data_IF_537769302227
#
_entry.id   IF_537769302227
#
_cell.length_a   1.000
_cell.length_b   1.000
_cell.length_c   1.000
_cell.angle_alpha   90.00
_cell.angle_beta   90.00
_cell.angle_gamma   90.00
#
_symmetry.space_group_name_H-M   'P 1'
#
loop_
_entity.id
_entity.type
_entity.pdbx_description
1 polymer ?
#
# COMPACT_ATOMS: atom_id res chain seq x y z
N UNK A 1 19.62 5.48 15.33
CA UNK A 1 19.20 4.34 14.94
C UNK A 1 17.93 4.43 15.43
N UNK A 2 16.69 4.67 14.79
CA UNK A 2 15.33 4.47 15.47
C UNK A 2 15.05 3.26 15.73
N UNK A 3 14.85 2.58 16.16
CA UNK A 3 14.60 1.09 16.49
C UNK A 3 13.14 1.20 16.33
N UNK A 4 12.56 1.45 15.13
CA UNK A 4 10.74 1.62 14.91
C UNK A 4 10.07 -0.04 15.40
N UNK A 5 10.97 -0.76 15.58
CA UNK A 5 10.38 -2.41 16.10
C UNK A 5 9.34 -2.15 16.76
N UNK A 6 9.15 -1.64 17.98
CA UNK A 6 7.76 -1.22 18.80
C UNK A 6 6.97 -0.51 18.89
N UNK A 7 6.95 0.29 17.83
CA UNK A 7 6.16 1.50 17.09
C UNK A 7 5.29 0.73 16.02
N UNK A 8 6.46 -0.65 15.37
CA UNK A 8 5.71 -0.81 14.23
C UNK A 8 4.77 -2.24 14.52
N UNK A 9 5.01 -2.54 15.87
CA UNK A 9 4.96 -3.80 16.52
C UNK A 9 3.20 -3.53 16.96
N UNK A 10 3.47 -2.76 17.43
CA UNK A 10 2.44 -1.68 18.17
C UNK A 10 1.32 -1.54 16.90
N UNK A 11 1.40 -1.07 16.10
CA UNK A 11 0.49 -0.69 15.12
C UNK A 11 0.25 -2.35 14.48
N UNK A 12 0.73 -3.06 13.80
CA UNK A 12 0.61 -4.30 13.64
C UNK A 12 -0.74 -5.10 14.66
N UNK A 13 -0.62 -4.95 15.84
CA UNK A 13 -1.21 -5.66 16.83
C UNK A 13 -2.51 -5.09 16.80
N UNK A 14 -2.65 -3.60 16.67
CA UNK A 14 -4.18 -2.41 16.60
C UNK A 14 -4.66 -3.08 15.21
N UNK A 15 -4.02 -3.68 14.05
CA UNK A 15 -4.72 -3.85 12.65
C UNK A 15 -4.97 -5.88 12.92
N UNK A 16 -4.45 -6.41 13.95
CA UNK A 16 -4.66 -7.71 13.69
C UNK A 16 -5.94 -8.57 13.88
N UNK A 17 -6.77 -8.79 12.75
CA UNK A 17 -8.20 -9.07 12.94
C UNK A 17 -7.89 -10.46 13.08
N UNK A 18 -6.88 -11.27 13.22
CA UNK A 18 -7.06 -12.64 13.32
C UNK A 18 -6.02 -12.78 14.86
N UNK A 19 -5.86 -12.18 15.70
CA UNK A 19 -4.97 -11.86 16.94
C UNK A 19 -5.24 -13.24 18.03
N UNK A 20 -6.56 -13.18 18.61
CA UNK A 20 -7.22 -14.20 19.03
C UNK A 20 -7.02 -15.87 18.58
N UNK A 21 -6.32 -16.26 17.51
CA UNK A 21 -6.17 -17.15 17.13
C UNK A 21 -4.85 -17.57 17.34
N UNK A 22 -3.86 -16.91 18.09
CA UNK A 22 -3.15 -17.13 18.61
C UNK A 22 -2.43 -16.87 19.65
N UNK A 23 -3.41 -15.58 20.35
CA UNK A 23 -3.03 -14.81 21.61
C UNK A 23 -4.20 -14.76 22.18
N UNK A 24 -4.26 -14.36 24.16
CA UNK A 24 -5.24 -14.30 24.68
C UNK A 24 -5.36 -12.43 24.20
N UNK A 25 -6.73 -11.70 24.70
CA UNK A 25 -6.65 -10.92 25.21
C UNK A 25 -5.84 -9.98 25.81
N UNK A 26 -5.82 -11.03 27.35
CA UNK A 26 -4.87 -10.49 28.49
C UNK A 26 -3.47 -10.22 27.98
N UNK A 27 -2.58 -11.40 27.13
CA UNK A 27 -1.83 -11.48 26.72
C UNK A 27 -1.24 -10.30 25.29
N UNK A 28 -2.30 -10.00 24.70
CA UNK A 28 -2.21 -8.80 24.05
C UNK A 28 -2.25 -7.48 24.34
N UNK A 29 -2.39 -6.78 25.86
CA UNK A 29 -2.62 -6.32 26.74
C UNK A 29 -1.50 -6.08 27.32
N UNK A 30 -0.72 -6.90 27.84
CA UNK A 30 0.92 -7.07 28.20
C UNK A 30 1.87 -6.55 26.91
N UNK A 31 1.47 -7.03 25.53
CA UNK A 31 2.69 -6.93 24.75
C UNK A 31 2.55 -5.27 24.41
N UNK A 32 1.13 -4.84 24.77
CA UNK A 32 0.43 -2.77 24.38
C UNK A 32 1.48 -2.62 25.85
N UNK A 33 1.69 -2.78 27.18
CA UNK A 33 2.13 -2.62 27.98
C UNK A 33 3.72 -2.14 27.40
N UNK A 34 4.23 -3.70 27.21
CA UNK A 34 5.60 -3.10 26.83
C UNK A 34 6.28 -2.12 25.96
N UNK A 35 5.36 -2.81 24.53
CA UNK A 35 5.80 -1.38 23.48
C UNK A 35 5.31 0.08 23.65
N UNK A 36 4.18 0.30 24.67
CA UNK A 36 4.50 1.43 25.12
C UNK A 36 5.18 2.35 25.87
N UNK A 37 5.56 1.27 26.93
CA UNK A 37 6.84 2.12 27.51
C UNK A 37 8.27 2.34 26.81
N UNK A 38 8.80 1.72 25.55
CA UNK A 38 9.38 1.09 24.85
C UNK A 38 9.09 2.41 23.93
N UNK A 39 8.42 2.85 22.95
CA UNK A 39 7.91 3.77 22.11
C UNK A 39 7.94 5.47 22.98
N UNK A 40 7.10 5.32 24.09
CA UNK A 40 7.35 6.73 25.29
C UNK A 40 8.53 7.05 25.50
N UNK A 41 9.10 5.98 25.85
CA UNK A 41 11.07 6.50 25.71
C UNK A 41 11.68 6.96 24.53
N UNK A 42 11.82 6.04 23.69
CA UNK A 42 12.33 6.05 21.97
C UNK A 42 11.94 8.06 21.55
N UNK A 43 10.22 8.19 21.73
CA UNK A 43 9.85 9.56 21.32
C UNK A 43 10.64 10.88 22.07
N UNK A 44 10.67 10.40 23.49
CA UNK A 44 11.33 11.38 24.28
C UNK A 44 12.75 11.82 23.76
N UNK A 45 13.56 10.37 23.57
CA UNK A 45 15.15 10.29 23.03
C UNK A 45 15.19 10.97 21.55
N UNK A 46 14.09 11.28 21.36
CA UNK A 46 13.84 11.96 19.52
C UNK A 46 13.62 13.14 19.91
N UNK A 47 12.52 13.29 20.51
CA UNK A 47 12.11 14.82 20.69
C UNK A 47 13.21 15.55 21.02
N UNK A 48 14.30 14.82 22.21
CA UNK A 48 15.04 15.71 22.61
C UNK A 48 16.37 15.83 21.44
N UNK A 49 16.65 15.02 21.04
CA UNK A 49 17.50 15.22 19.39
C UNK A 49 17.28 15.58 18.14
N UNK A 50 15.99 16.54 18.07
CA UNK A 50 15.38 16.92 17.08
C UNK A 50 14.90 18.50 17.76
N UNK A 51 15.48 19.70 16.87
CA UNK A 51 15.72 21.01 17.36
C UNK A 51 14.33 21.82 16.75
N UNK A 52 13.53 20.87 15.27
CA UNK A 52 12.45 21.59 14.53
C UNK A 52 11.67 20.40 14.28
N UNK A 53 10.23 20.96 13.66
CA UNK A 53 9.32 19.83 13.64
C UNK A 53 8.65 18.78 14.12
N UNK A 54 9.18 19.36 15.21
CA UNK A 54 8.82 18.21 16.90
C UNK A 54 7.33 18.18 16.42
N UNK A 55 6.54 18.76 16.23
CA UNK A 55 4.75 19.18 16.26
C UNK A 55 4.35 17.56 14.94
N UNK A 56 5.15 18.05 13.81
CA UNK A 56 5.31 17.04 12.62
C UNK A 56 5.25 15.56 12.78
N UNK A 57 6.37 15.65 13.56
CA UNK A 57 6.79 14.21 13.96
C UNK A 57 5.62 13.59 14.90
N UNK A 58 5.30 14.32 15.57
CA UNK A 58 3.75 14.03 16.88
C UNK A 58 2.83 13.88 15.89
N UNK A 59 2.47 14.56 15.18
CA UNK A 59 0.97 14.41 14.44
C UNK A 59 1.38 12.90 13.42
N UNK A 60 2.46 13.07 12.70
CA UNK A 60 2.76 11.74 11.98
C UNK A 60 2.48 10.28 12.84
N UNK A 61 2.98 10.30 14.08
CA UNK A 61 3.15 9.13 14.85
C UNK A 61 1.44 8.86 14.91
N UNK A 62 0.47 9.61 15.20
CA UNK A 62 -0.80 10.11 15.85
C UNK A 62 -1.70 9.08 14.42
N UNK A 63 -1.05 10.11 13.11
CA UNK A 63 -1.80 9.81 11.98
C UNK A 63 -1.49 7.81 11.73
N UNK A 64 -0.52 7.43 11.66
CA UNK A 64 -0.23 5.91 11.87
C UNK A 64 -0.80 5.53 12.88
N UNK A 65 -1.29 5.78 13.81
CA UNK A 65 -1.81 4.75 14.96
C UNK A 65 -3.23 5.41 14.50
N UNK A 66 -3.85 5.96 14.24
CA UNK A 66 -5.38 6.58 13.58
C UNK A 66 -5.55 5.66 12.40
N UNK A 67 -4.88 5.59 11.54
CA UNK A 67 -4.84 4.72 10.22
C UNK A 67 -5.14 3.29 10.10
N UNK A 68 -5.04 2.55 11.69
CA UNK A 68 -5.39 1.24 12.07
C UNK A 68 -6.76 0.85 12.14
N UNK A 69 -7.09 -0.79 11.78
CA UNK A 69 -8.27 -0.96 11.65
C UNK A 69 -8.54 -1.90 13.17
N UNK A 70 -8.73 -1.01 14.17
CA UNK A 70 -9.25 -0.98 15.31
C UNK A 70 -10.57 -0.53 15.77
N UNK A 71 -11.63 -1.03 16.48
CA UNK A 71 -12.44 -0.19 16.59
C UNK A 71 -12.49 0.90 17.98
N UNK A 72 -12.56 2.08 17.06
CA UNK A 72 -11.83 3.32 17.88
C UNK A 72 -13.19 3.62 18.94
N UNK A 73 -14.02 3.90 19.02
CA UNK A 73 -15.63 3.40 19.67
C UNK A 73 -15.87 2.48 20.58
N UNK A 74 -14.85 1.28 21.21
CA UNK A 74 -14.26 0.61 21.83
C UNK A 74 -14.49 1.04 23.60
N UNK A 75 -14.95 1.94 23.88
CA UNK A 75 -14.75 2.32 25.09
C UNK A 75 -14.78 1.24 26.45
N UNK A 76 -15.41 1.71 27.64
CA UNK A 76 -15.90 0.91 28.74
C UNK A 76 -16.82 0.22 28.26
N UNK A 77 -17.95 0.55 27.65
CA UNK A 77 -19.11 0.40 27.36
C UNK A 77 -19.43 -1.23 26.30
N UNK A 78 -18.28 -1.42 25.77
CA UNK A 78 -17.94 -2.46 25.56
C UNK A 78 -18.01 -3.96 26.04
N UNK A 79 -17.10 -4.02 27.23
CA UNK A 79 -16.95 -4.76 28.13
C UNK A 79 -17.65 -4.50 29.86
N UNK A 80 -18.61 -3.57 29.82
CA UNK A 80 -19.69 -3.02 30.93
C UNK A 80 -20.30 -4.43 31.39
N UNK A 81 -20.68 -5.16 30.05
CA UNK A 81 -21.77 -6.78 30.83
C UNK A 81 -20.33 -7.42 31.33
N UNK A 82 -19.73 -8.01 31.10
CA UNK A 82 -18.59 -8.69 31.39
C UNK A 82 -18.28 -7.89 33.27
N UNK A 83 -17.77 -6.64 33.20
CA UNK A 83 -17.04 -6.09 34.49
C UNK A 83 -18.71 -6.64 35.15
N UNK A 84 -19.65 -6.52 34.67
CA UNK A 84 -20.62 -6.85 35.61
C UNK A 84 -20.94 -7.92 36.26
N UNK A 85 -20.97 -9.10 35.28
CA UNK A 85 -21.15 -10.08 35.39
C UNK A 85 -20.03 -10.62 36.19
N UNK A 86 -18.81 -10.47 36.22
CA UNK A 86 -17.54 -11.02 37.00
C UNK A 86 -17.40 -10.23 38.34
N UNK A 87 -18.32 -9.44 38.43
CA UNK A 87 -18.22 -8.13 40.03
C UNK A 87 -16.74 -7.70 39.64
N UNK A 88 -16.29 -7.31 39.06
CA UNK A 88 -14.98 -6.68 38.49
C UNK A 88 -14.54 -4.82 38.01
N UNK A 89 -13.83 -4.17 38.77
CA UNK A 89 -13.63 -3.43 37.83
C UNK A 89 -12.48 -3.16 37.00
N UNK A 90 -12.49 -2.13 35.88
CA UNK A 90 -11.40 -2.52 34.99
C UNK A 90 -10.11 -2.24 35.43
N UNK A 91 -10.15 -1.49 36.57
CA UNK A 91 -8.44 -0.85 37.20
C UNK A 91 -7.46 -2.62 37.86
N UNK A 92 -8.58 -3.15 38.67
CA UNK A 92 -8.28 -4.14 38.90
C UNK A 92 -7.54 -5.46 38.22
N UNK A 93 -7.79 -5.63 36.86
CA UNK A 93 -7.84 -6.03 35.90
C UNK A 93 -6.51 -5.43 35.42
N UNK A 94 -6.27 -4.03 35.46
CA UNK A 94 -4.73 -3.51 34.61
C UNK A 94 -3.81 -3.48 35.56
N UNK A 95 -4.00 -3.25 36.67
CA UNK A 95 -3.19 -3.04 37.47
C UNK A 95 -2.75 -4.39 38.17
N UNK A 96 -3.14 -5.59 37.79
CA UNK A 96 -2.68 -7.00 37.75
C UNK A 96 -2.64 -7.66 39.29
N UNK A 97 -3.30 -6.68 40.36
CA UNK A 97 -3.66 -7.10 42.02
C UNK A 97 -3.91 -8.47 42.12
N UNK A 98 -4.77 -9.32 41.48
CA UNK A 98 -5.03 -10.85 41.67
C UNK A 98 -5.24 -11.45 40.70
N UNK A 99 -4.31 -12.44 40.23
CA UNK A 99 -4.57 -13.17 38.80
C UNK A 99 -5.57 -14.28 39.42
N UNK A 100 -6.42 -14.41 40.64
CA UNK A 100 -7.37 -15.46 41.14
C UNK A 100 -8.47 -15.33 40.91
N UNK A 101 -9.01 -13.63 40.74
CA UNK A 101 -10.27 -13.26 40.06
C UNK A 101 -11.04 -14.14 38.82
N UNK A 102 -12.35 -14.99 39.19
CA UNK A 102 -12.49 -15.34 38.09
C UNK A 102 -12.65 -15.13 36.27
N UNK A 103 -12.43 -13.54 36.08
CA UNK A 103 -12.43 -13.05 34.58
C UNK A 103 -11.16 -14.06 34.33
N UNK A 104 -9.76 -13.24 35.02
CA UNK A 104 -8.88 -14.28 34.03
C UNK A 104 -8.50 -15.93 33.91
N UNK A 105 -9.21 -16.50 34.48
CA UNK A 105 -9.83 -17.82 34.17
C UNK A 105 -10.45 -17.71 32.28
N UNK A 106 -10.43 -16.55 32.14
CA UNK A 106 -11.31 -16.60 30.68
C UNK A 106 -10.41 -15.68 30.05
N UNK A 107 -9.36 -14.43 30.60
CA UNK A 107 -9.00 -13.49 29.50
C UNK A 107 -7.66 -13.89 29.27
N UNK A 108 -6.94 -15.10 30.27
CA UNK A 108 -5.66 -15.34 30.32
C UNK A 108 -5.49 -16.62 29.34
N UNK A 109 -6.57 -17.95 29.51
CA UNK A 109 -7.01 -19.25 29.44
C UNK A 109 -6.98 -18.79 27.50
N UNK A 110 -6.30 -19.50 26.85
CA UNK A 110 -6.71 -19.15 25.59
C UNK A 110 -7.97 -20.32 24.74
N UNK A 111 -9.50 -19.75 24.40
CA UNK A 111 -10.33 -19.88 24.41
C UNK A 111 -10.05 -21.26 23.54
N UNK A 112 -9.17 -21.46 22.73
CA UNK A 112 -9.07 -22.98 21.98
C UNK A 112 -8.10 -23.77 22.93
N UNK A 113 -8.06 -23.85 24.18
CA UNK A 113 -7.77 -24.68 24.98
C UNK A 113 -8.99 -24.77 25.64
N UNK A 114 -10.12 -24.78 26.00
CA UNK A 114 -11.23 -25.30 26.44
C UNK A 114 -12.15 -25.95 25.70
N UNK A 115 -12.85 -26.63 26.30
CA UNK A 115 -13.96 -28.13 25.74
C UNK A 115 -14.29 -27.31 24.49
N UNK A 116 -14.28 -28.11 23.42
CA UNK A 116 -14.95 -27.88 21.51
C UNK A 116 -16.28 -27.71 21.84
N UNK A 117 -16.79 -27.06 21.46
CA UNK A 117 -18.18 -26.85 21.46
C UNK A 117 -19.03 -26.69 22.54
N UNK A 118 -18.57 -26.41 23.60
CA UNK A 118 -18.90 -25.95 24.78
C UNK A 118 -19.57 -24.31 24.80
N UNK A 119 -20.82 -24.07 25.78
CA UNK A 119 -20.42 -22.97 26.00
C UNK A 119 -19.84 -21.72 26.56
N UNK A 120 -18.90 -22.40 26.95
CA UNK A 120 -17.72 -22.20 27.88
C UNK A 120 -16.72 -21.09 27.14
N UNK A 121 -16.55 -22.21 25.92
CA UNK A 121 -15.71 -21.71 24.83
C UNK A 121 -16.14 -20.48 24.27
N UNK A 122 -17.55 -20.59 23.99
CA UNK A 122 -18.09 -19.67 23.06
C UNK A 122 -18.53 -18.34 24.19
N UNK A 123 -18.85 -18.38 24.84
CA UNK A 123 -18.17 -17.32 26.24
C UNK A 123 -17.16 -16.61 26.07
N UNK A 124 -16.19 -17.34 26.43
CA UNK A 124 -14.78 -16.93 26.41
C UNK A 124 -14.00 -16.06 25.04
N UNK A 125 -14.30 -16.73 24.16
CA UNK A 125 -14.08 -16.01 22.87
C UNK A 125 -14.86 -14.70 22.91
N UNK A 126 -16.11 -14.57 23.20
CA UNK A 126 -17.02 -13.19 23.32
C UNK A 126 -16.33 -11.77 24.29
N UNK A 127 -16.04 -12.60 25.61
CA UNK A 127 -15.25 -12.05 26.60
C UNK A 127 -13.75 -11.44 25.82
N UNK A 128 -12.98 -12.49 25.66
CA UNK A 128 -11.80 -12.01 24.90
C UNK A 128 -12.18 -10.86 23.78
N UNK A 129 -13.06 -10.95 22.87
CA UNK A 129 -13.12 -10.32 21.93
C UNK A 129 -13.94 -8.63 22.23
N UNK A 130 -14.27 -8.72 23.18
CA UNK A 130 -14.87 -7.49 23.78
C UNK A 130 -13.74 -7.02 24.24
N UNK A 131 -13.01 -7.70 25.67
CA UNK A 131 -11.99 -6.75 25.83
C UNK A 131 -10.69 -6.40 25.04
N UNK A 132 -10.18 -7.34 23.89
CA UNK A 132 -9.27 -6.80 23.16
C UNK A 132 -9.94 -5.41 22.04
N UNK A 133 -10.71 -5.78 21.39
CA UNK A 133 -11.69 -4.27 21.13
C UNK A 133 -11.26 -2.74 22.57
N UNK A 134 -11.49 -3.04 23.48
CA UNK A 134 -11.46 -2.45 24.49
C UNK A 134 -9.85 -2.18 24.98
N UNK A 135 -8.63 -2.80 24.48
CA UNK A 135 -7.56 -2.66 25.02
C UNK A 135 -6.97 -2.19 23.64
N UNK A 136 -7.21 -2.54 22.73
CA UNK A 136 -6.56 -1.68 21.56
C UNK A 136 -7.20 -0.43 21.32
N UNK A 137 -8.54 0.06 21.76
CA UNK A 137 -8.89 1.20 21.96
C UNK A 137 -8.25 2.04 22.82
N UNK A 138 -8.38 1.40 23.93
CA UNK A 138 -7.06 1.99 25.39
C UNK A 138 -5.68 2.38 25.44
N UNK A 139 -5.13 1.65 24.60
CA UNK A 139 -3.95 1.95 24.78
C UNK A 139 -3.28 2.81 23.15
N UNK A 140 -4.45 2.33 22.27
CA UNK A 140 -4.10 3.60 21.23
C UNK A 140 -4.58 4.63 21.49
N UNK A 141 -5.35 5.28 22.27
CA UNK A 141 -5.94 6.87 22.81
C UNK A 141 -5.04 7.20 24.09
N UNK A 142 -4.38 6.20 25.32
CA UNK A 142 -3.68 6.48 25.88
C UNK A 142 -2.03 7.18 24.97
N UNK A 143 -1.38 5.94 24.29
CA UNK A 143 -1.01 6.61 22.79
C UNK A 143 -0.49 8.40 22.70
N UNK A 144 -1.40 8.27 21.63
CA UNK A 144 -2.28 9.32 21.05
C UNK A 144 -2.26 10.50 22.00
N UNK A 145 -3.03 10.35 23.18
CA UNK A 145 -3.10 11.55 24.11
C UNK A 145 -1.42 11.88 24.77
N UNK A 146 -0.31 11.20 24.96
CA UNK A 146 1.11 11.12 25.10
C UNK A 146 1.54 11.93 23.91
N UNK A 147 1.20 11.46 22.86
CA UNK A 147 2.21 12.24 21.44
C UNK A 147 1.17 13.66 21.72
N UNK A 148 0.06 13.68 21.90
CA UNK A 148 -0.77 15.38 21.49
C UNK A 148 0.26 15.61 22.84
N UNK A 149 0.10 15.37 24.31
CA UNK A 149 0.96 16.29 25.22
C UNK A 149 2.23 17.12 24.87
N UNK A 150 3.08 16.33 24.17
CA UNK A 150 4.16 16.80 23.70
C UNK A 150 4.44 17.97 22.56
N UNK A 151 3.29 17.85 21.61
CA UNK A 151 3.06 18.78 20.71
C UNK A 151 3.00 20.06 21.15
N UNK A 152 4.33 20.89 21.08
CA UNK A 152 4.38 22.41 21.23
C UNK A 152 3.38 23.59 21.50
N UNK A 153 2.44 23.61 22.18
CA UNK A 153 1.73 24.72 22.05
C UNK A 153 2.13 26.38 21.97
N UNK A 154 2.59 26.47 21.00
CA UNK A 154 2.82 27.62 20.07
C UNK A 154 4.17 28.49 20.80
N UNK A 155 5.79 28.95 20.36
CA UNK A 155 6.19 29.02 20.33
C UNK A 155 7.05 30.59 20.73
N UNK A 156 7.99 31.30 21.01
CA UNK A 156 8.84 32.36 20.69
C UNK A 156 10.38 31.64 20.17
N UNK A 157 10.79 32.05 18.70
CA UNK A 157 12.02 32.38 18.67
C UNK A 157 13.63 31.93 19.78
N UNK A 158 14.21 31.28 19.92
CA UNK A 158 15.34 32.30 19.81
C UNK A 158 16.77 31.07 18.36
N UNK A 159 17.33 31.63 17.80
CA UNK A 159 18.94 31.30 17.35
C UNK A 159 19.31 30.64 18.45
N UNK A 160 20.26 29.58 18.99
CA UNK A 160 21.33 29.38 18.83
C UNK A 160 22.19 28.95 18.24
N UNK A 161 23.30 28.71 17.45
CA UNK A 161 24.20 28.17 16.52
C UNK A 161 25.19 26.65 17.06
N UNK A 162 25.25 25.58 16.57
CA UNK A 162 26.89 25.34 16.49
C UNK A 162 26.97 24.17 17.62
N UNK A 163 27.67 22.83 17.29
CA UNK A 163 28.31 22.66 15.74
C UNK A 163 27.40 21.03 15.42
N UNK A 164 28.14 21.17 13.92
CA UNK A 164 27.46 19.69 12.80
C UNK A 164 28.45 18.62 13.27
N UNK A 165 27.43 17.89 13.43
CA UNK A 165 27.79 16.24 13.01
C UNK A 165 27.30 16.35 11.44
N UNK A 166 28.23 15.83 10.65
CA UNK A 166 27.46 15.18 9.82
C UNK A 166 26.47 13.97 9.63
N UNK A 167 25.24 14.18 10.01
CA UNK A 167 24.50 13.07 9.76
C UNK A 167 23.64 13.40 8.61
N UNK A 168 23.35 12.33 7.73
CA UNK A 168 22.29 12.74 6.78
C UNK A 168 21.17 13.30 7.16
N UNK A 169 20.64 14.37 6.40
CA UNK A 169 19.47 15.28 7.21
C UNK A 169 17.98 14.53 6.29
N UNK A 170 18.46 12.84 6.09
CA UNK A 170 16.99 12.39 6.13
C UNK A 170 17.26 10.95 6.07
N UNK A 171 16.55 10.37 6.14
CA UNK A 171 16.53 8.58 6.67
C UNK A 171 16.18 7.69 5.07
N UNK A 172 16.76 6.70 4.90
CA UNK A 172 17.63 5.76 3.81
C UNK A 172 17.53 4.47 4.32
N UNK A 173 16.73 4.14 5.43
CA UNK A 173 16.41 2.57 6.02
C UNK A 173 16.04 1.66 4.93
N UNK A 174 14.47 2.51 4.25
CA UNK A 174 13.81 1.35 4.07
C UNK A 174 14.40 1.11 2.12
N UNK A 175 14.75 3.10 1.83
CA UNK A 175 15.21 2.62 0.36
C UNK A 175 16.25 1.63 0.65
N UNK A 176 17.39 1.84 1.37
CA UNK A 176 18.62 1.14 1.14
C UNK A 176 18.11 -0.85 1.39
N UNK A 177 17.30 -1.06 2.30
CA UNK A 177 16.61 -2.62 2.41
C UNK A 177 15.58 -2.77 1.10
N UNK A 178 14.68 -1.78 0.60
CA UNK A 178 14.17 -2.15 -0.87
C UNK A 178 15.15 -2.19 -1.83
N UNK A 179 16.35 -1.65 -1.90
CA UNK A 179 17.27 -1.97 -3.30
C UNK A 179 17.88 -3.09 -2.84
N UNK A 180 17.84 -3.52 -1.77
CA UNK A 180 19.05 -4.68 -1.35
C UNK A 180 17.73 -6.16 -1.98
N UNK A 181 17.03 -5.47 -1.37
CA UNK A 181 15.69 -6.99 -1.20
C UNK A 181 15.25 -7.23 -3.27
N UNK A 182 15.21 -5.90 -3.63
CA UNK A 182 15.12 -6.23 -5.03
C UNK A 182 16.27 -6.90 -6.33
N UNK A 183 17.60 -6.71 -5.55
CA UNK A 183 18.32 -6.88 -5.97
C UNK A 183 19.06 -8.32 -5.64
N UNK A 184 18.39 -8.87 -4.84
CA UNK A 184 19.17 -10.18 -4.20
C UNK A 184 18.43 -11.10 -5.31
N UNK A 185 18.55 -11.38 -6.46
CA UNK A 185 17.87 -12.65 -6.56
C UNK A 185 18.37 -13.98 -6.50
N UNK A 186 19.37 -14.16 -5.81
CA UNK A 186 20.26 -15.41 -4.87
C UNK A 186 19.00 -16.10 -3.76
N UNK A 187 18.24 -15.01 -3.63
CA UNK A 187 17.22 -15.68 -2.18
C UNK A 187 16.34 -16.55 -2.64
N UNK A 188 16.59 -16.38 -4.30
CA UNK A 188 15.04 -17.71 -4.68
C UNK A 188 15.97 -19.12 -4.76
N UNK A 189 17.36 -19.01 -4.28
CA UNK A 189 18.08 -20.51 -3.84
C UNK A 189 17.25 -21.12 -2.23
N UNK A 190 17.11 -20.04 -1.82
CA UNK A 190 16.61 -20.48 0.11
C UNK A 190 15.15 -20.36 0.35
N UNK A 191 14.69 -20.17 -1.00
CA UNK A 191 12.96 -19.82 -0.58
C UNK A 191 12.38 -20.18 -2.02
N UNK A 192 10.88 -20.04 -2.31
CA UNK A 192 10.69 -19.97 -3.72
C UNK A 192 9.93 -18.47 -3.88
N UNK A 193 9.91 -18.33 -5.43
CA UNK A 193 9.63 -16.87 -5.51
C UNK A 193 8.56 -16.27 -5.09
N UNK A 194 7.41 -17.04 -4.66
CA UNK A 194 6.04 -16.69 -4.13
C UNK A 194 6.43 -16.26 -2.89
N UNK A 195 6.91 -16.57 -1.57
CA UNK A 195 7.49 -15.99 -0.65
C UNK A 195 8.34 -14.79 -1.05
N UNK A 196 8.72 -14.84 -1.77
CA UNK A 196 10.54 -13.39 -1.75
C UNK A 196 8.90 -12.44 -2.41
N UNK A 197 7.71 -12.52 -3.16
CA UNK A 197 7.37 -11.68 -3.54
C UNK A 197 6.17 -11.20 -2.38
N UNK A 198 5.82 -12.15 -1.45
CA UNK A 198 4.50 -11.47 -0.65
C UNK A 198 5.86 -10.86 0.24
N UNK A 199 6.82 -11.35 1.16
CA UNK A 199 7.51 -11.16 2.26
C UNK A 199 8.56 -9.83 1.77
N UNK A 200 9.13 -10.40 1.06
CA UNK A 200 10.23 -9.14 0.12
C UNK A 200 9.79 -7.86 -0.71
N UNK A 201 9.88 -8.54 -2.22
CA UNK A 201 9.42 -7.15 -2.65
C UNK A 201 8.38 -6.34 -2.65
N UNK A 202 7.37 -7.09 -2.02
CA UNK A 202 5.87 -6.17 -2.12
C UNK A 202 5.71 -5.82 -0.56
N UNK A 203 6.83 -6.23 0.88
CA UNK A 203 6.55 -5.73 1.60
C UNK A 203 7.14 -4.42 1.92
N UNK A 204 8.26 -4.55 1.92
CA UNK A 204 9.21 -3.18 1.84
C UNK A 204 8.50 -1.37 1.11
N UNK A 205 7.82 -1.77 0.23
CA UNK A 205 7.28 -0.82 -0.76
C UNK A 205 6.50 0.07 -0.19
N UNK A 206 5.43 -0.37 0.83
CA UNK A 206 4.54 0.98 1.65
C UNK A 206 5.57 1.04 2.63
N UNK A 207 6.56 0.96 3.20
CA UNK A 207 7.51 1.66 3.84
C UNK A 207 8.17 2.57 3.41
N UNK A 208 8.90 2.17 2.19
CA UNK A 208 9.50 3.15 1.50
C UNK A 208 8.71 4.27 1.24
N UNK A 209 7.62 4.36 0.82
CA UNK A 209 6.61 5.06 0.32
C UNK A 209 6.53 6.25 1.68
N UNK A 210 6.79 5.54 2.69
CA UNK A 210 6.30 6.08 3.64
C UNK A 210 7.88 6.86 4.16
N UNK A 211 8.53 6.72 3.64
CA UNK A 211 10.10 7.31 4.20
C UNK A 211 10.27 8.08 3.38
N UNK A 212 10.15 7.50 2.01
CA UNK A 212 10.29 9.06 1.01
C UNK A 212 8.87 10.03 1.20
N UNK A 213 7.87 10.06 1.95
CA UNK A 213 6.97 10.88 2.43
C UNK A 213 7.54 11.89 3.46
N UNK A 214 8.15 10.83 4.76
CA UNK A 214 7.97 11.69 5.94
C UNK A 214 9.76 12.63 5.82
N UNK A 215 10.58 12.26 4.42
CA UNK A 215 11.75 13.00 4.34
C UNK A 215 11.46 14.24 3.33
N UNK A 216 10.32 14.14 2.57
CA UNK A 216 9.92 15.33 2.07
C UNK A 216 9.28 16.36 2.97
N UNK A 217 8.56 15.87 3.61
CA UNK A 217 8.13 16.55 4.83
C UNK A 217 9.20 17.63 5.51
N UNK A 218 10.23 16.53 6.12
CA UNK A 218 11.27 17.32 6.84
C UNK A 218 12.20 17.95 6.11
N UNK A 219 12.60 17.76 5.11
CA UNK A 219 13.69 18.57 4.38
C UNK A 219 13.42 20.30 4.02
N UNK A 220 14.02 20.47 3.67
CA UNK A 220 13.71 22.50 3.61
C UNK A 220 13.59 22.11 1.83
N UNK A 221 12.55 23.11 1.99
CA UNK A 221 12.01 23.14 0.25
C UNK A 221 13.03 22.94 -0.84
N UNK A 222 14.37 23.53 -1.23
CA UNK A 222 15.78 23.50 -2.12
C UNK A 222 16.49 22.22 -2.20
N UNK A 223 16.04 21.04 -0.98
CA UNK A 223 16.29 20.14 -0.71
C UNK A 223 15.75 18.98 -1.00
N UNK A 224 15.00 19.26 -1.39
CA UNK A 224 13.81 18.23 -1.17
C UNK A 224 13.81 17.53 -2.91
N UNK A 225 13.84 18.59 -3.69
CA UNK A 225 14.24 17.68 -4.99
C UNK A 225 15.31 17.08 -5.42
N UNK A 226 16.18 17.18 -4.81
CA UNK A 226 17.96 16.80 -4.41
C UNK A 226 17.55 15.26 -3.82
N UNK A 227 16.74 14.99 -3.05
CA UNK A 227 16.80 13.87 -2.48
C UNK A 227 15.78 12.88 -3.36
N UNK A 228 14.22 13.55 -3.80
CA UNK A 228 14.02 12.64 -4.82
C UNK A 228 14.56 11.84 -5.77
N UNK A 229 15.71 13.36 -6.39
CA UNK A 229 16.51 12.64 -7.62
C UNK A 229 17.88 11.43 -7.14
N UNK A 230 18.22 11.44 -5.32
CA UNK A 230 18.47 10.63 -4.62
C UNK A 230 18.10 9.25 -5.09
N UNK A 231 16.80 9.31 -4.57
CA UNK A 231 16.11 8.14 -4.26
C UNK A 231 15.68 7.37 -5.93
N UNK A 232 15.05 7.89 -6.99
CA UNK A 232 15.81 8.01 -8.31
C UNK A 232 16.70 7.45 -8.49
N UNK A 233 17.70 7.78 -8.88
CA UNK A 233 19.44 7.06 -8.50
C UNK A 233 19.36 6.25 -8.06
N UNK A 234 19.21 5.50 -6.97
CA UNK A 234 19.32 4.32 -5.88
C UNK A 234 18.34 3.68 -6.80
N UNK A 235 16.85 3.53 -6.88
CA UNK A 235 16.24 2.73 -7.52
C UNK A 235 16.64 2.32 -9.27
N UNK A 236 16.31 2.84 -10.08
CA UNK A 236 16.96 2.77 -11.40
C UNK A 236 18.34 2.51 -11.27
N UNK A 237 19.62 2.42 -10.21
CA UNK A 237 20.85 1.65 -10.91
C UNK A 237 20.18 0.08 -9.84
N UNK A 238 19.48 -0.22 -9.56
CA UNK A 238 19.36 -2.07 -8.83
C UNK A 238 19.21 -2.50 -10.28
N UNK A 239 19.79 -3.78 -10.52
CA UNK A 239 19.89 -4.66 -11.88
C UNK A 239 18.83 -4.93 -12.85
N UNK A 240 17.57 -5.38 -11.92
CA UNK A 240 16.47 -5.16 -12.42
C UNK A 240 15.46 -4.10 -12.60
N UNK A 241 16.09 -2.98 -12.79
CA UNK A 241 14.91 -2.01 -12.83
C UNK A 241 14.60 -1.57 -14.43
N UNK A 242 15.18 -2.33 -15.53
CA UNK A 242 14.76 -2.10 -16.73
C UNK A 242 15.38 -3.27 -17.32
N UNK A 243 14.56 -4.55 -17.33
CA UNK A 243 14.26 -5.29 -18.45
C UNK A 243 13.47 -5.57 -19.25
N UNK A 244 13.59 -5.99 -20.61
CA UNK A 244 12.78 -5.93 -21.13
C UNK A 244 11.36 -6.33 -21.31
N UNK A 245 10.29 -5.59 -22.03
CA UNK A 245 9.16 -6.18 -22.30
C UNK A 245 8.86 -7.54 -22.24
N UNK A 246 9.11 -8.25 -22.94
CA UNK A 246 9.31 -9.66 -23.40
C UNK A 246 10.34 -10.31 -22.44
N UNK A 247 10.50 -10.48 -21.54
CA UNK A 247 11.42 -11.03 -21.02
C UNK A 247 10.53 -12.51 -20.29
N UNK A 248 9.33 -12.80 -20.20
CA UNK A 248 8.67 -13.32 -19.74
C UNK A 248 8.29 -13.87 -20.64
N UNK A 249 8.18 -13.70 -21.87
CA UNK A 249 7.20 -14.43 -23.34
C UNK A 249 7.61 -15.44 -23.51
N UNK A 250 8.69 -16.53 -23.00
CA UNK A 250 8.67 -17.91 -23.41
C UNK A 250 8.13 -18.56 -22.05
N UNK A 251 7.65 -18.06 -21.08
CA UNK A 251 6.81 -19.01 -20.23
C UNK A 251 5.52 -18.41 -20.19
N UNK A 252 5.24 -17.16 -20.93
CA UNK A 252 3.88 -16.55 -21.38
C UNK A 252 3.11 -17.92 -22.46
N UNK A 253 4.26 -18.21 -23.25
CA UNK A 253 4.07 -18.71 -24.93
C UNK A 253 4.03 -20.17 -23.98
N UNK A 254 4.69 -21.02 -23.02
CA UNK A 254 5.15 -22.10 -22.34
C UNK A 254 3.84 -22.88 -21.36
N UNK A 255 3.30 -21.94 -21.12
CA UNK A 255 2.00 -22.29 -19.63
C UNK A 255 0.87 -21.55 -20.40
N UNK A 256 0.76 -21.21 -21.41
CA UNK A 256 -0.47 -20.48 -21.68
C UNK A 256 -1.45 -19.40 -21.06
N UNK A 257 -0.81 -18.23 -20.46
CA UNK A 257 -0.90 -17.57 -19.11
C UNK A 257 -1.08 -16.06 -19.79
N UNK A 258 -1.92 -15.53 -18.99
CA UNK A 258 -2.09 -13.85 -19.11
C UNK A 258 -1.06 -13.13 -17.89
N UNK A 259 -0.49 -12.49 -18.16
CA UNK A 259 0.57 -10.94 -17.33
C UNK A 259 -0.16 -10.88 -16.49
N UNK A 260 -1.56 -10.45 -16.71
CA UNK A 260 -2.65 -10.20 -15.89
C UNK A 260 -2.96 -10.23 -14.92
N UNK A 261 -2.91 -12.02 -14.63
CA UNK A 261 -2.92 -12.36 -13.79
C UNK A 261 -1.75 -13.10 -12.53
N UNK A 262 -0.84 -12.42 -12.79
CA UNK A 262 0.75 -12.31 -12.07
C UNK A 262 0.03 -11.86 -10.51
N UNK A 263 1.39 -12.03 -9.31
CA UNK A 263 1.52 -13.33 -9.60
C UNK A 263 0.63 -14.81 -9.21
N UNK A 264 -0.59 -14.74 -9.68
CA UNK A 264 -1.41 -15.96 -9.19
C UNK A 264 -1.67 -16.24 -10.48
N UNK A 265 -1.05 -17.08 -11.05
CA UNK A 265 -1.98 -17.63 -12.53
C UNK A 265 -2.84 -18.84 -12.28
N UNK A 266 -3.56 -19.16 -13.04
CA UNK A 266 -4.43 -19.88 -13.06
C UNK A 266 -3.99 -21.49 -13.27
N UNK A 267 -2.60 -21.12 -14.19
CA UNK A 267 -2.04 -22.50 -15.01
C UNK A 267 -0.99 -23.23 -13.67
N UNK A 268 -1.82 -24.82 -13.20
CA UNK A 268 -1.68 -24.63 -12.23
C UNK A 268 0.27 -25.60 -12.10
N UNK A 269 0.71 -25.46 -12.87
CA UNK A 269 2.38 -25.93 -13.16
C UNK A 269 3.40 -24.95 -13.11
N UNK A 270 2.98 -23.80 -13.79
CA UNK A 270 3.76 -22.32 -13.50
C UNK A 270 3.66 -22.55 -12.22
N UNK A 271 2.05 -22.50 -11.38
CA UNK A 271 1.90 -21.73 -10.32
C UNK A 271 2.60 -22.97 -8.90
N UNK A 272 2.65 -24.18 -9.54
CA UNK A 272 3.27 -24.96 -8.70
C UNK A 272 4.91 -24.24 -8.78
N UNK A 273 5.41 -24.26 -9.88
CA UNK A 273 7.01 -24.06 -10.08
C UNK A 273 7.37 -22.57 -8.95
N UNK A 274 6.45 -21.95 -9.31
CA UNK A 274 6.57 -20.81 -8.58
C UNK A 274 6.84 -20.24 -6.69
N UNK A 275 5.62 -21.36 -6.94
CA UNK A 275 5.57 -21.92 -5.23
C UNK A 275 6.56 -23.05 -4.74
N UNK A 276 7.35 -23.56 -5.23
CA UNK A 276 8.08 -24.65 -4.69
C UNK A 276 9.18 -23.95 -4.01
N UNK A 277 10.24 -24.62 -3.07
CA UNK A 277 11.13 -24.34 -2.73
C UNK A 277 12.32 -24.79 -3.18
N UNK A 278 12.95 -24.36 -3.86
CA UNK A 278 14.51 -24.69 -4.34
C UNK A 278 15.09 -26.04 -3.87
N UNK A 279 15.44 -25.69 -2.25
CA UNK A 279 15.71 -26.36 -1.60
C UNK A 279 14.95 -27.81 -0.80
N UNK A 280 13.79 -28.09 -0.96
CA UNK A 280 12.52 -28.53 -0.20
C UNK A 280 12.55 -29.72 -0.89
N UNK A 281 12.69 -29.67 -2.22
CA UNK A 281 12.11 -30.97 -3.37
C UNK A 281 13.45 -31.90 -3.57
N UNK A 282 13.30 -33.00 -3.76
CA UNK A 282 13.81 -34.03 -4.37
C UNK A 282 13.99 -34.07 -5.88
N UNK A 283 14.62 -33.43 -6.74
CA UNK A 283 14.59 -33.33 -8.25
C UNK A 283 15.23 -34.56 -8.63
N UNK A 284 14.07 -35.24 -9.66
CA UNK A 284 14.37 -36.24 -10.55
C UNK A 284 15.71 -36.23 -10.92
N UNK A 285 16.23 -34.84 -11.58
CA UNK A 285 17.22 -34.66 -12.46
C UNK A 285 18.07 -33.65 -12.06
N UNK A 286 19.21 -33.05 -12.15
CA UNK A 286 19.82 -31.60 -12.22
C UNK A 286 19.22 -30.99 -12.97
N UNK A 287 18.60 -30.78 -13.98
CA UNK A 287 17.97 -30.03 -15.57
C UNK A 287 17.17 -29.99 -14.93
N UNK A 288 15.94 -30.58 -14.28
CA UNK A 288 14.73 -30.34 -13.78
C UNK A 288 14.83 -29.13 -12.22
N UNK A 289 15.84 -29.38 -11.90
CA UNK A 289 16.59 -28.17 -10.45
C UNK A 289 16.59 -26.91 -11.04
N UNK A 290 17.57 -27.23 -12.38
CA UNK A 290 18.04 -25.73 -12.73
C UNK A 290 17.24 -25.31 -13.84
N UNK A 291 15.97 -25.94 -14.25
CA UNK A 291 14.87 -25.17 -15.07
C UNK A 291 13.67 -24.69 -14.09
N UNK A 292 13.83 -25.08 -12.91
CA UNK A 292 12.83 -24.32 -11.76
C UNK A 292 13.53 -23.23 -11.32
N UNK A 293 14.97 -23.15 -11.06
CA UNK A 293 15.71 -21.90 -10.67
C UNK A 293 15.27 -20.99 -11.18
N UNK A 294 15.43 -21.12 -12.89
CA UNK A 294 15.85 -20.14 -14.15
C UNK A 294 14.21 -19.63 -14.09
N UNK A 295 13.52 -20.39 -13.80
CA UNK A 295 11.92 -19.58 -14.03
C UNK A 295 11.55 -19.01 -12.65
N UNK A 296 11.91 -19.37 -11.48
CA UNK A 296 11.99 -18.32 -10.21
C UNK A 296 12.50 -17.06 -10.18
N UNK A 297 14.24 -17.34 -10.95
CA UNK A 297 14.97 -15.91 -10.98
C UNK A 297 14.57 -15.07 -12.07
N UNK A 298 13.94 -15.88 -13.18
CA UNK A 298 13.19 -14.73 -14.23
C UNK A 298 11.93 -14.16 -13.48
N UNK A 299 10.50 -14.62 -12.92
CA UNK A 299 9.68 -13.90 -12.13
C UNK A 299 10.55 -13.22 -11.44
N UNK A 300 11.36 -13.41 -10.20
CA UNK A 300 11.86 -12.55 -9.40
C UNK A 300 12.37 -11.35 -10.64
N UNK A 301 13.16 -11.32 -11.19
CA UNK A 301 13.58 -9.93 -11.96
C UNK A 301 12.60 -9.15 -12.57
N UNK A 302 11.52 -9.97 -13.11
CA UNK A 302 10.19 -9.31 -13.62
C UNK A 302 9.20 -8.69 -12.27
N UNK A 303 9.43 -9.53 -11.34
CA UNK A 303 8.45 -8.76 -9.57
C UNK A 303 9.52 -7.34 -9.91
N UNK A 304 10.52 -7.05 -9.65
CA UNK A 304 11.94 -6.17 -8.67
C UNK A 304 11.27 -5.35 -9.65
N UNK A 305 11.48 -5.16 -11.79
CA UNK A 305 11.25 -4.10 -12.13
C UNK A 305 9.85 -3.46 -11.95
N UNK A 306 8.96 -4.52 -11.78
CA UNK A 306 7.15 -3.94 -11.54
C UNK A 306 7.07 -2.72 -9.98
N UNK A 307 7.92 -3.58 -9.10
CA UNK A 307 8.14 -2.56 -7.73
C UNK A 307 9.01 -1.21 -7.70
N UNK A 308 9.91 -1.38 -8.60
CA UNK A 308 10.82 -0.22 -9.11
C UNK A 308 9.97 0.85 -9.71
N UNK A 309 9.06 0.55 -10.87
CA UNK A 309 8.04 1.38 -11.83
C UNK A 309 7.25 1.98 -10.62
N UNK A 310 6.80 1.42 -10.02
CA UNK A 310 5.78 1.67 -8.92
C UNK A 310 6.12 2.75 -8.07
N UNK A 311 7.47 2.86 -7.18
CA UNK A 311 8.52 3.96 -6.22
C UNK A 311 8.88 4.82 -7.55
N UNK A 312 9.19 4.87 -8.66
CA UNK A 312 9.64 6.18 -9.79
C UNK A 312 8.15 6.43 -9.86
N UNK A 313 7.12 6.20 -10.23
CA UNK A 313 5.61 7.14 -10.22
C UNK A 313 4.96 7.17 -9.22
N UNK A 314 5.33 6.88 -7.87
CA UNK A 314 5.51 7.49 -6.62
C UNK A 314 6.27 8.81 -6.61
N UNK A 315 7.68 8.08 -6.67
CA UNK A 315 8.31 9.50 -6.48
C UNK A 315 8.30 10.99 -6.97
N UNK A 316 7.84 10.46 -8.90
CA UNK A 316 7.69 11.40 -9.34
C UNK A 316 6.54 12.23 -9.36
N UNK A 317 5.23 11.47 -8.76
CA UNK A 317 4.13 12.14 -8.02
C UNK A 317 4.31 13.13 -7.01
N UNK A 318 5.41 13.28 -6.60
CA UNK A 318 5.79 14.12 -5.36
C UNK A 318 6.81 15.39 -5.74
N UNK A 319 7.59 15.20 -7.19
CA UNK A 319 8.07 16.33 -7.62
C UNK A 319 7.52 17.41 -8.13
N UNK A 320 8.01 18.75 -7.58
CA UNK A 320 7.30 20.13 -7.39
C UNK A 320 7.51 20.54 -8.86
N UNK A 321 8.45 19.39 -9.78
CA UNK A 321 8.54 19.94 -11.45
C UNK A 321 7.23 19.33 -11.97
N UNK A 322 6.72 18.31 -11.52
CA UNK A 322 5.43 18.41 -12.03
C UNK A 322 4.03 19.70 -11.60
N UNK A 323 4.70 20.54 -10.12
CA UNK A 323 3.48 21.86 -10.10
C UNK A 323 3.56 22.69 -11.32
N UNK A 324 4.43 23.32 -11.90
CA UNK A 324 4.62 23.82 -13.06
C UNK A 324 3.97 23.16 -14.25
N UNK A 325 4.48 22.02 -14.17
CA UNK A 325 3.84 21.10 -15.48
C UNK A 325 2.39 20.56 -15.38
N UNK A 326 1.64 20.96 -13.95
CA UNK A 326 0.23 20.71 -13.29
C UNK A 326 -0.94 21.35 -13.91
N UNK A 327 -0.32 22.99 -14.39
CA UNK A 327 -1.39 23.15 -15.20
C UNK A 327 -1.56 23.19 -16.46
N UNK A 328 -0.64 22.33 -17.08
CA UNK A 328 -0.42 21.49 -18.68
C UNK A 328 -0.84 19.82 -18.75
N UNK A 329 -0.80 19.27 -17.60
CA UNK A 329 -1.03 17.81 -17.68
C UNK A 329 -1.66 17.09 -16.57
N UNK A 330 -3.43 17.20 -16.91
CA UNK A 330 -4.10 16.37 -16.67
C UNK A 330 -4.37 15.09 -17.48
N UNK A 331 -3.54 14.34 -17.34
CA UNK A 331 -3.74 13.01 -18.65
C UNK A 331 -2.52 11.98 -18.16
N UNK A 332 -2.96 10.78 -17.90
CA UNK A 332 -3.80 9.96 -17.88
C UNK A 332 -3.62 9.30 -17.63
N UNK A 333 -4.38 8.17 -16.58
CA UNK A 333 -4.80 6.52 -16.67
C UNK A 333 -5.35 5.94 -18.09
N UNK A 334 -4.83 5.39 -18.99
CA UNK A 334 -4.78 5.38 -20.51
C UNK A 334 -4.31 6.58 -21.53
N UNK A 335 -3.49 6.13 -22.32
CA UNK A 335 -3.42 7.27 -23.12
C UNK A 335 -4.19 6.83 -24.30
N UNK A 336 -5.31 6.56 -24.07
CA UNK A 336 -6.55 6.36 -25.32
C UNK A 336 -7.49 6.83 -25.04
N UNK A 337 -8.36 7.45 -25.79
CA UNK A 337 -9.54 8.25 -25.94
C UNK A 337 -10.29 7.57 -26.07
N UNK A 338 -11.34 7.67 -25.03
CA UNK A 338 -12.67 6.55 -24.96
C UNK A 338 -13.33 6.55 -26.57
N UNK A 339 -14.29 5.55 -26.45
CA UNK A 339 -14.73 5.66 -27.77
C UNK A 339 -16.02 6.58 -28.22
N UNK A 340 -16.25 7.73 -27.16
CA UNK A 340 -17.23 8.81 -27.17
C UNK A 340 -16.19 9.45 -27.47
N UNK A 341 -14.82 9.84 -26.87
CA UNK A 341 -14.46 10.70 -26.92
C UNK A 341 -13.50 10.90 -28.51
N UNK A 342 -12.82 9.11 -28.80
CA UNK A 342 -12.41 9.12 -30.24
C UNK A 342 -13.36 9.60 -31.57
N UNK A 343 -14.62 9.13 -31.68
CA UNK A 343 -16.11 9.59 -32.12
C UNK A 343 -15.85 11.38 -32.25
N UNK A 344 -16.29 11.93 -31.53
CA UNK A 344 -16.03 13.33 -31.30
C UNK A 344 -14.73 14.15 -31.59
N UNK A 345 -13.40 13.73 -31.39
CA UNK A 345 -12.43 14.03 -31.78
C UNK A 345 -12.80 13.80 -33.67
N UNK A 346 -13.27 12.88 -34.09
CA UNK A 346 -13.20 12.50 -35.59
C UNK A 346 -14.27 13.39 -36.16
N UNK A 347 -15.45 13.67 -35.61
CA UNK A 347 -16.39 14.55 -35.67
C UNK A 347 -15.60 16.15 -36.27
N UNK A 348 -15.09 16.54 -34.91
CA UNK A 348 -14.53 18.10 -34.64
C UNK A 348 -13.49 17.89 -35.95
N UNK A 349 -12.56 17.11 -36.40
CA UNK A 349 -11.67 16.99 -37.38
C UNK A 349 -12.17 16.99 -39.37
N UNK A 350 -13.27 16.69 -38.91
CA UNK A 350 -14.38 16.28 -40.23
C UNK A 350 -14.43 15.21 -41.30
N UNK A 351 -13.70 14.12 -40.02
CA UNK A 351 -13.81 12.53 -40.66
C UNK A 351 -15.17 12.23 -41.11
N UNK A 352 -16.17 12.26 -41.14
CA UNK A 352 -17.51 12.30 -40.91
C UNK A 352 -17.99 13.24 -42.47
N UNK A 353 -17.60 14.37 -42.51
CA UNK A 353 -18.02 15.11 -43.61
C UNK A 353 -17.29 14.89 -45.20
N UNK A 354 -16.22 13.38 -44.84
CA UNK A 354 -16.10 13.21 -46.39
C UNK A 354 -17.22 12.96 -47.20
N UNK A 355 -17.10 12.97 -48.55
CA UNK A 355 -18.13 12.25 -49.01
C UNK A 355 -18.87 11.12 -49.13
N UNK A 356 -17.89 10.06 -48.97
CA UNK A 356 -17.66 8.74 -49.13
C UNK A 356 -17.65 8.00 -47.77
N UNK A 357 -17.83 8.59 -46.33
CA UNK A 357 -17.65 8.85 -45.27
C UNK A 357 -19.37 8.93 -44.59
N UNK A 358 -19.65 10.08 -45.23
CA UNK A 358 -21.25 10.70 -45.30
C UNK A 358 -22.33 10.04 -45.73
N UNK A 359 -21.53 9.50 -46.99
CA UNK A 359 -22.28 8.68 -47.25
C UNK A 359 -22.85 7.16 -47.04
N UNK A 360 -21.99 6.56 -45.92
CA UNK A 360 -21.96 5.26 -45.58
C UNK A 360 -22.98 5.35 -44.23
N UNK A 361 -23.33 3.67 -44.65
CA UNK A 361 -24.40 3.62 -43.56
C UNK A 361 -23.50 3.62 -41.82
N UNK A 362 -24.21 4.27 -40.72
CA UNK A 362 -23.52 3.97 -39.49
C UNK A 362 -23.06 3.18 -38.86
N UNK A 363 -23.17 1.69 -39.53
CA UNK A 363 -22.65 -0.24 -39.58
C UNK A 363 -21.06 -0.01 -40.26
N UNK A 364 -21.01 0.81 -41.39
CA UNK A 364 -20.22 0.80 -42.20
C UNK A 364 -19.04 1.51 -41.44
N UNK A 365 -19.47 2.97 -41.28
CA UNK A 365 -18.42 3.87 -40.39
C UNK A 365 -18.02 3.35 -39.32
N UNK A 366 -18.93 2.39 -38.21
CA UNK A 366 -18.44 2.16 -37.20
C UNK A 366 -17.15 0.86 -37.64
N UNK A 367 -17.70 -0.02 -38.21
CA UNK A 367 -16.43 -1.34 -38.99
C UNK A 367 -15.38 -0.44 -39.45
N UNK A 368 -15.25 0.36 -40.24
CA UNK A 368 -14.09 1.32 -40.39
C UNK A 368 -13.56 2.05 -39.20
N UNK A 369 -13.90 2.95 -38.81
CA UNK A 369 -13.38 3.24 -37.09
C UNK A 369 -13.07 1.80 -36.40
N UNK A 370 -13.34 0.94 -36.15
CA UNK A 370 -12.92 -0.34 -35.59
C UNK A 370 -11.64 -0.73 -36.29
N UNK A 371 -11.44 -0.76 -37.60
CA UNK A 371 -9.94 -1.14 -38.43
C UNK A 371 -9.23 0.01 -38.08
N UNK A 372 -9.38 1.20 -37.74
CA UNK A 372 -8.51 1.96 -37.49
C UNK A 372 -8.23 2.32 -36.42
N UNK A 373 -8.70 1.60 -35.35
CA UNK A 373 -8.81 2.06 -33.59
C UNK A 373 -8.74 0.57 -33.20
N UNK A 374 -8.85 -0.99 -33.59
CA UNK A 374 -8.85 -1.75 -32.88
C UNK A 374 -10.10 -1.93 -31.66
N UNK A 375 -10.93 -0.76 -31.59
CA UNK A 375 -11.95 -1.28 -30.96
C UNK A 375 -13.29 -1.63 -30.90
N UNK A 376 -14.43 -1.82 -30.36
CA UNK A 376 -15.41 -3.11 -30.64
C UNK A 376 -16.82 -1.80 -31.47
N UNK A 377 -17.02 -2.50 -32.87
CA UNK A 377 -17.78 -1.86 -33.81
C UNK A 377 -19.42 -1.56 -33.38
N UNK A 378 -19.46 -2.31 -32.48
CA UNK A 378 -21.08 -1.85 -32.01
C UNK A 378 -21.37 -0.51 -30.62
N UNK A 379 -19.91 -0.51 -30.21
CA UNK A 379 -20.22 0.31 -29.07
C UNK A 379 -19.39 1.54 -29.91
N UNK A 380 -18.74 1.73 -31.45
CA UNK A 380 -18.55 2.32 -32.20
C UNK A 380 -19.61 2.99 -32.74
N UNK A 381 -20.73 2.43 -33.30
CA UNK A 381 -21.98 2.84 -33.64
C UNK A 381 -22.41 3.28 -32.72
N UNK A 382 -22.79 2.84 -31.53
CA UNK A 382 -23.74 3.97 -30.33
C UNK A 382 -23.13 4.99 -30.49
N UNK A 383 -21.85 5.15 -30.29
CA UNK A 383 -21.12 6.73 -30.46
C UNK A 383 -21.80 7.64 -31.46
N UNK A 384 -21.59 6.92 -32.47
CA UNK A 384 -21.82 7.49 -33.75
C UNK A 384 -23.25 7.98 -33.73
N UNK A 385 -23.90 7.08 -33.64
CA UNK A 385 -25.47 7.81 -33.11
C UNK A 385 -25.97 8.90 -32.02
N UNK A 386 -25.04 9.00 -31.32
CA UNK A 386 -24.98 10.17 -30.39
C UNK A 386 -25.07 11.53 -30.97
N UNK A 387 -23.99 11.51 -32.12
CA UNK A 387 -23.61 12.68 -32.69
C UNK A 387 -25.22 13.38 -33.28
N UNK A 388 -26.02 12.50 -33.72
CA UNK A 388 -27.59 12.76 -34.35
C UNK A 388 -28.37 13.46 -33.48
N UNK A 389 -27.84 13.39 -31.40
CA UNK A 389 -28.81 13.60 -30.79
C UNK A 389 -28.36 15.28 -29.90
N UNK A 390 -29.68 15.88 -29.83
CA UNK A 390 -28.78 17.31 -28.76
C UNK A 390 -28.04 17.00 -27.49
N UNK A 391 -27.08 17.86 -27.31
CA UNK A 391 -26.05 17.87 -26.12
C UNK A 391 -27.19 17.81 -25.14
N UNK A 392 -28.12 18.38 -24.86
CA UNK A 392 -29.17 18.35 -24.16
C UNK A 392 -30.05 17.33 -23.53
N UNK A 393 -30.13 16.04 -24.37
CA UNK A 393 -30.73 14.85 -24.05
C UNK A 393 -29.67 13.35 -23.83
N UNK A 394 -28.09 13.96 -23.66
CA UNK A 394 -26.95 13.45 -23.34
C UNK A 394 -26.45 13.17 -22.13
N UNK A 395 -26.87 14.33 -20.84
CA UNK A 395 -26.82 14.29 -20.12
C UNK A 395 -24.90 15.23 -19.52
N UNK A 396 -24.34 15.48 -18.52
CA UNK A 396 -23.52 15.79 -18.10
C UNK A 396 -21.86 15.59 -18.88
N UNK A 397 -22.32 13.94 -18.66
CA UNK A 397 -21.09 13.29 -18.86
C UNK A 397 -20.38 13.17 -20.08
N UNK A 398 -21.28 13.88 -21.18
CA UNK A 398 -21.09 13.57 -23.06
C UNK A 398 -20.38 15.32 -23.25
N UNK A 399 -21.01 16.23 -22.19
CA UNK A 399 -20.76 17.89 -22.36
C UNK A 399 -18.87 17.39 -21.56
N UNK A 400 -18.84 16.89 -20.78
CA UNK A 400 -17.12 16.45 -20.08
C UNK A 400 -16.27 15.89 -21.50
N UNK A 401 -17.11 15.10 -21.97
CA UNK A 401 -16.25 14.48 -23.49
C UNK A 401 -16.12 15.73 -24.43
N UNK A 402 -16.81 16.31 -24.99
CA UNK A 402 -17.13 17.27 -25.71
C UNK A 402 -15.79 18.51 -25.13
N UNK A 403 -15.80 19.01 -24.15
CA UNK A 403 -14.75 19.64 -23.40
C UNK A 403 -13.74 19.18 -23.23
N UNK A 404 -12.97 17.83 -23.09
CA UNK A 404 -12.36 17.92 -23.23
C UNK A 404 -11.57 17.31 -24.42
N UNK A 405 -12.31 16.99 -25.47
CA UNK A 405 -11.63 17.04 -27.16
C UNK A 405 -11.56 18.26 -27.60
N UNK A 406 -12.02 19.97 -27.32
CA UNK A 406 -12.42 20.74 -27.33
C UNK A 406 -10.80 21.20 -26.70
N UNK A 407 -10.84 20.97 -25.57
CA UNK A 407 -9.06 21.48 -25.05
C UNK A 407 -8.19 21.12 -25.46
N UNK A 408 -8.54 19.65 -26.00
CA UNK A 408 -6.63 18.83 -27.02
C UNK A 408 -6.73 19.68 -28.71
N UNK A 409 -7.61 19.88 -29.40
CA UNK A 409 -7.55 20.78 -30.28
C UNK A 409 -7.29 22.00 -30.25
N UNK A 410 -7.58 22.81 -29.17
CA UNK A 410 -7.12 23.83 -29.04
C UNK A 410 -5.67 24.10 -28.13
N UNK A 411 -5.57 22.36 -28.02
CA UNK A 411 -3.87 22.89 -27.28
C UNK A 411 -2.48 22.41 -28.46
N UNK A 412 -3.11 22.00 -29.76
CA UNK A 412 -2.66 21.59 -30.85
C UNK A 412 -2.79 22.97 -32.25
N UNK A 413 -3.66 23.78 -31.73
CA UNK A 413 -3.97 24.93 -32.75
C UNK A 413 -2.78 25.93 -32.18
#
# INVERSE_FOLDING_TARGET
MLDSYSFNKFCELLSDEDILRTSTAFGVAKQFQTYIADIKSQVLKELMNRTENQDVFLEFLINEIEKQYYVKDAGINYINKWLKEYNISIDAILEEEDHKEPIFTVLDRHYNDMEPFSKEKDKAFLVQMDFLNYFCCMYANELIEFLRSKIPKVKPQNQAQIPIAKTKPFKDEYLNVFCKEISNERAVRETSFMQLYDYGLTHYRPYLESEITENLLILDKDKKEDYLSYVLDKVTKTPYASIPENFLDQYIKKYDVDLNEFPKFKNKELNEALNTYYQGIYHATHQEQHNLLCIQIDFYCYASMLEVKKIIEFVESKSDKQKETNLIVKKGNSKQLTINQIVLLLQETGFFSHPIIENASKVKQSELISIITGLNDKNIKTAIQKLDKKVSELGENYQKDIDKIQYILDSIS
#
